data_IF_204581352997
#
_entry.id   IF_204581352997
#
_cell.length_a   1.000
_cell.length_b   1.000
_cell.length_c   1.000
_cell.angle_alpha   90.00
_cell.angle_beta   90.00
_cell.angle_gamma   90.00
#
_symmetry.space_group_name_H-M   'P 1'
#
loop_
_entity.id
_entity.type
_entity.pdbx_description
1 polymer ?
#
# COMPACT_ATOMS: atom_id res chain seq x y z
N UNK A 1 11.29 28.63 5.01
CA UNK A 1 11.95 27.19 3.66
C UNK A 1 13.37 26.63 4.93
N UNK A 2 13.10 25.56 5.03
CA UNK A 2 14.39 24.59 5.20
C UNK A 2 15.05 24.49 3.91
N UNK A 3 16.63 24.88 4.06
CA UNK A 3 16.99 24.66 2.49
C UNK A 3 17.33 22.97 2.76
N UNK A 4 17.30 22.12 3.39
CA UNK A 4 17.25 20.76 3.53
C UNK A 4 16.35 19.82 2.75
N UNK A 5 14.74 20.44 3.14
CA UNK A 5 14.04 19.75 2.75
C UNK A 5 13.73 20.08 1.32
N UNK A 6 13.78 21.36 0.40
CA UNK A 6 14.26 21.70 -0.85
C UNK A 6 15.14 20.68 -1.39
N UNK A 7 16.46 20.80 -0.52
CA UNK A 7 17.29 19.70 -1.48
C UNK A 7 16.63 18.39 -1.80
N UNK A 8 16.34 18.03 -0.38
CA UNK A 8 15.36 16.59 -0.65
C UNK A 8 14.26 16.52 -1.79
N UNK A 9 13.66 17.38 -1.98
CA UNK A 9 12.28 17.58 -2.74
C UNK A 9 13.10 17.72 -4.32
N UNK A 10 14.00 18.49 -4.08
CA UNK A 10 14.77 18.53 -5.60
C UNK A 10 15.67 16.82 -6.30
N UNK A 11 16.12 16.49 -5.23
CA UNK A 11 16.84 15.31 -5.50
C UNK A 11 15.40 14.44 -5.73
N UNK A 12 14.52 14.10 -5.22
CA UNK A 12 13.19 13.12 -5.45
C UNK A 12 12.66 13.21 -6.77
N UNK A 13 12.23 14.55 -7.18
CA UNK A 13 12.10 14.97 -8.43
C UNK A 13 12.76 14.45 -9.66
N UNK A 14 14.46 14.45 -9.66
CA UNK A 14 15.55 14.10 -10.28
C UNK A 14 15.07 12.72 -10.36
N UNK A 15 15.36 11.85 -9.19
CA UNK A 15 15.08 10.37 -9.03
C UNK A 15 13.66 10.14 -9.69
N UNK A 16 12.75 10.17 -9.34
CA UNK A 16 11.84 9.56 -10.55
C UNK A 16 11.30 10.00 -11.78
N UNK A 17 11.91 11.62 -12.16
CA UNK A 17 11.75 12.07 -13.21
C UNK A 17 12.34 10.51 -14.60
N UNK A 18 13.17 9.29 -14.19
CA UNK A 18 13.09 8.05 -14.88
C UNK A 18 14.60 8.99 -16.17
N UNK A 19 14.64 8.05 -16.86
CA UNK A 19 15.90 8.48 -18.51
C UNK A 19 14.87 9.11 -19.19
N UNK A 20 14.12 9.45 -19.54
CA UNK A 20 13.10 10.43 -20.32
C UNK A 20 13.14 11.61 -19.81
N UNK A 21 13.31 12.31 -18.71
CA UNK A 21 12.46 13.04 -17.73
C UNK A 21 11.31 13.13 -17.76
N UNK A 22 10.88 14.10 -16.65
CA UNK A 22 9.68 14.43 -16.48
C UNK A 22 8.63 14.14 -18.11
N UNK A 23 7.70 13.44 -18.18
CA UNK A 23 6.67 13.27 -19.22
C UNK A 23 6.19 14.50 -19.60
N UNK A 24 6.37 14.99 -20.72
CA UNK A 24 5.66 16.55 -21.02
C UNK A 24 4.14 15.86 -21.42
N UNK A 25 3.58 17.49 -21.01
CA UNK A 25 2.21 17.56 -20.71
C UNK A 25 1.78 17.17 -22.18
N UNK A 26 2.48 17.13 -23.30
CA UNK A 26 2.00 16.97 -24.42
C UNK A 26 1.77 15.49 -24.80
N UNK A 27 2.43 14.82 -24.14
CA UNK A 27 2.41 13.33 -23.83
C UNK A 27 1.28 12.52 -23.16
N UNK A 28 1.19 13.52 -22.32
CA UNK A 28 -0.22 12.86 -21.17
C UNK A 28 -1.47 12.82 -22.32
N UNK A 29 -1.26 13.22 -23.49
CA UNK A 29 -2.40 12.93 -24.11
C UNK A 29 -2.58 11.99 -25.05
N UNK A 30 -1.99 10.95 -24.71
CA UNK A 30 -1.65 9.84 -25.14
C UNK A 30 -1.27 8.69 -23.89
N UNK A 31 -1.83 9.37 -22.82
CA UNK A 31 -2.30 8.49 -21.50
C UNK A 31 -2.78 6.94 -22.69
N UNK A 32 -2.05 5.56 -21.91
CA UNK A 32 -2.61 4.79 -22.89
C UNK A 32 -3.98 4.43 -22.21
N UNK A 33 -4.89 3.80 -22.92
CA UNK A 33 -6.85 3.47 -22.84
C UNK A 33 -6.78 2.56 -21.75
N UNK A 34 -5.52 1.92 -21.04
CA UNK A 34 -5.47 1.13 -20.45
C UNK A 34 -4.37 1.40 -19.13
N UNK A 35 -4.87 1.80 -17.99
CA UNK A 35 -3.80 1.97 -16.71
C UNK A 35 -3.13 0.67 -16.48
N UNK A 36 -1.83 0.31 -16.64
CA UNK A 36 -0.88 -0.95 -17.03
C UNK A 36 -1.52 -1.06 -15.27
N UNK A 37 -1.97 -2.53 -15.28
CA UNK A 37 -1.75 -3.22 -13.90
C UNK A 37 -0.83 -3.23 -13.17
N UNK A 38 -0.89 -2.66 -11.74
CA UNK A 38 -0.01 -3.07 -10.35
C UNK A 38 -0.09 -4.53 -10.84
N UNK A 39 0.92 -5.29 -10.27
CA UNK A 39 1.64 -6.35 -10.65
C UNK A 39 0.58 -6.96 -11.54
N UNK A 40 1.82 -7.64 -12.05
CA UNK A 40 1.63 -9.17 -13.19
C UNK A 40 1.92 -10.01 -12.18
N UNK A 41 1.06 -11.21 -12.08
CA UNK A 41 1.21 -12.56 -11.12
C UNK A 41 2.09 -12.93 -12.16
N UNK A 42 3.15 -14.03 -11.98
CA UNK A 42 3.68 -14.94 -12.56
C UNK A 42 3.72 -16.17 -11.64
N UNK A 43 3.69 -17.44 -12.14
CA UNK A 43 3.79 -18.74 -11.96
C UNK A 43 4.12 -19.21 -10.59
N UNK A 44 5.30 -18.25 -9.65
CA UNK A 44 5.24 -18.58 -8.40
C UNK A 44 5.23 -16.75 -7.40
N UNK A 45 4.92 -15.97 -8.05
CA UNK A 45 4.78 -14.05 -7.76
C UNK A 45 3.50 -13.94 -8.21
N UNK A 46 2.86 -13.16 -6.76
CA UNK A 46 1.78 -12.58 -6.74
C UNK A 46 1.68 -11.20 -5.79
N UNK A 47 0.96 -10.43 -6.28
CA UNK A 47 0.66 -9.30 -4.71
C UNK A 47 -0.68 -9.05 -5.26
N UNK A 48 -0.86 -7.85 -3.94
CA UNK A 48 -2.09 -6.89 -3.91
C UNK A 48 -2.28 -5.90 -2.92
N UNK A 49 -3.15 -4.76 -3.32
CA UNK A 49 -3.27 -3.57 -2.84
C UNK A 49 -4.09 -3.67 -1.44
N UNK A 50 -4.32 -3.32 -0.49
CA UNK A 50 -5.12 -3.05 0.31
C UNK A 50 -5.46 -1.51 0.77
N UNK A 51 -6.84 -0.97 0.78
CA UNK A 51 -6.98 0.37 1.32
C UNK A 51 -8.14 0.20 2.52
N UNK A 52 -8.07 0.43 3.77
CA UNK A 52 -8.34 0.56 4.97
C UNK A 52 -8.87 2.12 5.36
N UNK A 53 -10.25 2.50 5.33
CA UNK A 53 -10.50 3.87 5.44
C UNK A 53 -11.58 3.88 6.62
N UNK A 54 -11.02 4.48 8.12
CA UNK A 54 -11.38 4.67 9.09
C UNK A 54 -12.43 5.24 9.50
N UNK A 55 -13.25 4.99 10.30
CA UNK A 55 -14.65 5.86 9.90
C UNK A 55 -14.86 6.30 11.63
N UNK A 56 -15.25 7.76 11.58
CA UNK A 56 -15.18 8.02 12.78
C UNK A 56 -16.86 7.60 13.82
N UNK A 57 -16.64 7.32 15.54
CA UNK A 57 -18.03 7.52 15.65
C UNK A 57 -19.27 8.02 15.25
N UNK A 58 -20.79 7.49 15.58
CA UNK A 58 -21.53 8.27 15.18
C UNK A 58 -21.96 9.50 16.02
N UNK A 59 -21.73 9.72 17.50
CA UNK A 59 -21.65 10.29 18.37
C UNK A 59 -21.09 11.79 17.97
N UNK A 60 -20.27 11.54 16.69
CA UNK A 60 -19.36 12.84 15.96
C UNK A 60 -20.27 13.61 15.15
N UNK A 61 -20.28 14.64 15.40
CA UNK A 61 -21.05 16.46 14.86
C UNK A 61 -20.98 15.30 13.30
N UNK A 62 -21.94 16.12 12.51
CA UNK A 62 -21.94 16.03 10.96
C UNK A 62 -20.77 16.51 10.34
N UNK A 63 -20.41 17.71 10.92
CA UNK A 63 -19.60 19.01 10.68
C UNK A 63 -18.31 18.10 11.01
N UNK A 64 -18.03 18.27 11.89
CA UNK A 64 -16.24 16.91 12.40
C UNK A 64 -16.20 15.72 11.75
N UNK A 65 -17.35 14.98 10.94
CA UNK A 65 -17.32 13.72 9.98
C UNK A 65 -17.34 14.77 8.87
N UNK A 66 -17.44 15.45 8.32
CA UNK A 66 -17.02 16.23 6.82
C UNK A 66 -15.69 16.97 6.52
N UNK A 67 -15.31 17.57 7.85
CA UNK A 67 -14.11 18.07 7.63
C UNK A 67 -12.90 17.05 8.16
N UNK A 68 -13.47 15.20 8.62
CA UNK A 68 -12.81 14.47 8.59
C UNK A 68 -12.46 13.63 7.48
N UNK A 69 -13.81 13.70 6.84
CA UNK A 69 -13.82 13.54 5.10
C UNK A 69 -12.89 13.87 4.40
N UNK A 70 -12.22 15.43 3.84
CA UNK A 70 -11.69 16.42 3.85
C UNK A 70 -10.02 15.78 3.94
N UNK A 71 -9.77 15.68 5.36
CA UNK A 71 -8.41 15.15 5.50
C UNK A 71 -8.18 13.63 4.92
N UNK A 72 -8.80 13.36 4.92
CA UNK A 72 -9.39 11.84 4.69
C UNK A 72 -8.54 11.42 2.81
N UNK A 73 -9.52 12.33 2.29
CA UNK A 73 -9.28 12.50 0.70
C UNK A 73 -7.98 13.18 0.81
N UNK A 74 -7.30 14.33 1.32
CA UNK A 74 -6.12 15.27 1.44
C UNK A 74 -4.50 13.84 1.28
N UNK A 75 -5.12 13.68 3.02
CA UNK A 75 -3.72 12.15 3.07
C UNK A 75 -4.20 11.27 2.21
N UNK A 76 -5.23 10.81 1.68
CA UNK A 76 -5.13 9.61 0.69
C UNK A 76 -4.59 9.88 -0.04
N UNK A 77 -4.67 11.46 -1.47
CA UNK A 77 -4.01 11.64 -2.34
C UNK A 77 -2.04 11.81 -1.78
N UNK A 78 -1.73 12.39 -0.41
CA UNK A 78 -0.52 12.47 -0.61
C UNK A 78 0.49 11.20 -0.44
N UNK A 79 -0.51 10.68 -0.03
CA UNK A 79 0.22 8.63 0.83
C UNK A 79 -0.06 7.96 -0.76
N UNK A 80 -0.57 7.55 -1.59
CA UNK A 80 -0.67 7.15 -2.61
C UNK A 80 -0.29 8.04 -3.61
N UNK A 81 -0.06 8.95 -3.47
CA UNK A 81 0.93 9.65 -5.11
C UNK A 81 2.51 9.36 -4.30
N UNK A 82 2.99 9.24 -3.11
CA UNK A 82 4.19 8.76 -2.59
C UNK A 82 4.53 7.65 -3.24
N UNK A 83 3.46 7.04 -2.86
CA UNK A 83 3.82 5.17 -3.32
C UNK A 83 3.86 4.77 -4.59
N UNK A 84 2.87 6.05 -5.30
CA UNK A 84 2.45 5.70 -6.80
C UNK A 84 3.76 6.21 -7.41
N UNK A 85 4.72 7.22 -7.10
CA UNK A 85 6.32 7.67 -7.30
C UNK A 85 7.12 6.06 -7.18
N UNK A 86 7.23 5.80 -6.47
CA UNK A 86 8.02 4.29 -5.97
C UNK A 86 7.81 3.34 -7.03
N UNK A 87 6.28 2.76 -6.96
CA UNK A 87 5.95 2.05 -7.27
C UNK A 87 5.87 2.59 -9.33
N UNK A 88 6.06 3.43 -9.68
CA UNK A 88 6.11 3.84 -11.01
C UNK A 88 7.34 3.68 -11.20
N UNK A 89 8.59 4.12 -10.41
CA UNK A 89 10.07 3.83 -10.69
C UNK A 89 10.21 2.17 -10.63
N UNK A 90 9.50 1.72 -9.93
CA UNK A 90 9.90 0.55 -9.30
C UNK A 90 9.51 -0.16 -11.05
N UNK A 91 8.07 -0.09 -11.33
CA UNK A 91 7.79 -0.78 -12.82
C UNK A 91 8.75 -0.41 -13.70
N UNK A 92 9.28 1.03 -14.32
CA UNK A 92 10.28 0.98 -14.93
C UNK A 92 11.67 0.56 -14.75
N UNK A 93 12.02 0.35 -13.53
CA UNK A 93 13.31 -0.40 -13.65
C UNK A 93 13.66 -1.66 -13.72
N UNK A 94 12.42 -2.09 -13.16
CA UNK A 94 12.24 -4.11 -13.32
C UNK A 94 11.37 -4.40 -14.34
N UNK A 95 10.66 -3.72 -15.17
CA UNK A 95 10.24 -3.89 -16.29
C UNK A 95 8.63 -4.72 -15.54
N UNK A 96 8.35 -4.25 -14.54
CA UNK A 96 7.61 -5.23 -13.67
C UNK A 96 7.49 -6.46 -13.63
N UNK A 97 8.66 -6.73 -13.58
CA UNK A 97 9.38 -8.44 -12.66
C UNK A 97 8.57 -8.66 -11.72
N UNK A 98 7.70 -9.36 -11.72
CA UNK A 98 6.77 -9.93 -9.99
C UNK A 98 8.19 -10.51 -9.24
N UNK A 99 9.15 -11.16 -9.41
CA UNK A 99 10.55 -11.83 -8.42
C UNK A 99 11.12 -10.19 -7.93
N UNK A 100 10.74 -9.26 -9.01
CA UNK A 100 12.21 -8.47 -8.20
C UNK A 100 10.64 -7.26 -7.75
N UNK A 101 9.88 -7.24 -7.61
CA UNK A 101 8.71 -6.54 -6.82
C UNK A 101 8.31 -7.56 -5.51
N UNK A 102 8.26 -8.63 -5.64
CA UNK A 102 8.38 -9.36 -4.14
C UNK A 102 10.01 -9.57 -3.65
N UNK A 103 10.83 -8.61 -3.87
CA UNK A 103 12.41 -8.88 -3.65
C UNK A 103 12.05 -7.30 -2.29
N UNK A 104 12.37 -7.51 -1.11
CA UNK A 104 12.45 -6.27 -0.26
C UNK A 104 13.69 -5.15 -0.31
N UNK A 105 14.73 -5.70 -0.99
CA UNK A 105 15.91 -4.78 -1.20
C UNK A 105 15.79 -4.14 -2.32
N UNK A 106 14.99 -4.55 -2.88
CA UNK A 106 14.66 -3.02 -4.36
C UNK A 106 13.59 -2.19 -4.12
N UNK A 107 12.97 -2.12 -2.55
CA UNK A 107 12.20 -1.34 -1.85
C UNK A 107 12.95 -0.07 -1.22
N UNK A 108 14.02 -0.39 -1.14
CA UNK A 108 14.67 0.46 0.11
C UNK A 108 15.13 1.92 -0.61
N UNK A 109 15.67 1.72 -1.88
CA UNK A 109 15.89 2.62 -2.90
C UNK A 109 15.49 4.10 -3.27
N UNK A 110 14.48 3.47 -3.85
CA UNK A 110 12.95 4.15 -4.09
C UNK A 110 12.45 5.11 -2.70
N UNK A 111 12.54 4.43 -1.93
CA UNK A 111 11.51 5.08 -0.15
C UNK A 111 12.64 5.80 -0.10
N UNK A 112 13.86 5.69 0.16
CA UNK A 112 14.45 6.88 1.01
C UNK A 112 15.29 7.78 0.41
N UNK A 113 14.42 7.90 -1.27
CA UNK A 113 14.32 9.46 -1.96
C UNK A 113 13.06 10.40 -1.40
N UNK A 114 12.09 9.56 -1.15
CA UNK A 114 10.87 10.45 -0.74
C UNK A 114 11.27 11.54 0.33
N UNK A 115 10.71 13.07 0.51
CA UNK A 115 11.36 13.76 1.67
C UNK A 115 10.80 13.32 2.99
N UNK A 116 12.21 13.66 3.74
CA UNK A 116 12.09 12.94 5.21
C UNK A 116 10.67 13.78 6.52
N UNK A 117 10.59 15.01 5.58
CA UNK A 117 9.73 15.50 6.58
C UNK A 117 8.51 14.93 6.29
N UNK A 118 7.53 14.92 5.22
CA UNK A 118 7.00 14.13 4.72
C UNK A 118 6.31 13.19 4.43
N UNK A 119 7.60 12.25 4.66
CA UNK A 119 7.19 10.82 4.84
C UNK A 119 8.47 10.19 5.28
N UNK A 120 7.79 9.49 6.52
CA UNK A 120 8.66 8.21 7.47
C UNK A 120 8.87 6.83 6.95
N UNK A 121 9.64 6.58 5.89
CA UNK A 121 9.52 4.97 5.88
C UNK A 121 10.50 4.45 7.03
N UNK A 122 10.15 3.03 7.56
CA UNK A 122 10.99 2.16 7.92
C UNK A 122 11.66 1.42 7.55
N UNK A 123 12.62 1.15 8.70
CA UNK A 123 13.62 -0.58 7.77
C UNK A 123 12.94 -1.41 7.48
N UNK A 124 13.13 -2.36 6.61
CA UNK A 124 12.26 -3.54 6.24
C UNK A 124 13.01 -4.66 6.88
N UNK A 125 12.26 -4.81 7.83
CA UNK A 125 12.55 -5.73 8.93
C UNK A 125 11.64 -7.32 8.87
N UNK A 126 12.25 -8.47 9.48
CA UNK A 126 11.86 -9.92 9.29
C UNK A 126 11.29 -9.97 10.61
N UNK A 127 10.12 -10.71 10.53
CA UNK A 127 8.87 -10.98 11.34
C UNK A 127 8.85 -12.50 11.30
N UNK A 128 8.24 -13.04 12.72
CA UNK A 128 7.98 -14.60 12.82
C UNK A 128 6.64 -14.54 12.69
N UNK A 129 5.78 -15.24 12.15
CA UNK A 129 4.16 -15.48 12.94
C UNK A 129 4.35 -16.77 12.52
N UNK A 130 3.94 -17.51 14.05
CA UNK A 130 3.16 -18.71 14.59
C UNK A 130 1.99 -18.60 15.25
N UNK A 131 0.73 -19.17 14.35
CA UNK A 131 -0.99 -19.44 14.81
C UNK A 131 -1.14 -20.95 14.31
N UNK A 132 -2.33 -21.32 15.24
CA UNK A 132 -3.25 -22.21 15.01
C UNK A 132 -4.12 -22.24 14.43
N UNK A 133 -4.67 -22.65 13.42
CA UNK A 133 -6.31 -22.33 12.93
C UNK A 133 -7.10 -23.18 12.51
N UNK A 134 -8.06 -23.37 12.14
CA UNK A 134 -9.11 -24.16 11.04
C UNK A 134 -8.71 -22.82 9.69
N UNK A 135 -8.53 -24.13 8.85
CA UNK A 135 -8.45 -23.47 7.21
C UNK A 135 -9.66 -22.48 6.78
N UNK A 136 -10.57 -22.42 7.28
CA UNK A 136 -11.85 -21.42 7.29
C UNK A 136 -11.17 -19.71 8.41
N UNK A 137 -10.70 -20.07 9.39
CA UNK A 137 -10.39 -18.89 10.19
C UNK A 137 -9.00 -18.42 9.83
N UNK A 138 -8.57 -18.82 8.70
CA UNK A 138 -6.68 -18.85 8.73
C UNK A 138 -7.02 -16.74 7.89
N UNK A 139 -7.60 -16.82 6.72
CA UNK A 139 -7.61 -15.69 6.13
C UNK A 139 -8.52 -14.72 6.50
N UNK A 140 -9.14 -14.84 7.98
CA UNK A 140 -9.74 -13.56 8.68
C UNK A 140 -8.51 -13.43 9.60
N UNK A 141 -8.07 -14.41 10.59
CA UNK A 141 -6.53 -14.44 11.56
C UNK A 141 -5.84 -13.28 11.26
N UNK A 142 -5.10 -14.02 10.02
CA UNK A 142 -4.44 -13.40 9.42
C UNK A 142 -4.26 -12.10 8.29
N UNK A 143 -5.49 -11.87 8.09
CA UNK A 143 -5.80 -10.49 7.54
C UNK A 143 -5.91 -9.45 9.26
N UNK A 144 -6.42 -9.81 10.12
CA UNK A 144 -7.14 -9.33 11.72
C UNK A 144 -5.65 -9.02 12.05
N UNK A 145 -4.66 -9.90 12.09
CA UNK A 145 -3.16 -9.71 12.29
C UNK A 145 -2.53 -8.46 11.65
N UNK A 146 -2.85 -8.37 10.28
CA UNK A 146 -2.21 -7.12 9.32
C UNK A 146 -3.54 -5.94 9.75
N UNK A 147 -4.24 -5.97 10.35
CA UNK A 147 -5.36 -4.77 9.99
C UNK A 147 -6.38 -5.08 11.34
N UNK A 148 -5.41 -5.15 12.13
CA UNK A 148 -6.50 -5.19 13.44
C UNK A 148 -7.41 -3.75 14.04
N UNK A 149 -7.76 -2.97 13.30
CA UNK A 149 -7.87 -1.25 13.43
C UNK A 149 -8.95 -1.41 12.70
N UNK A 150 -9.00 -2.10 11.29
CA UNK A 150 -9.62 -1.72 10.55
C UNK A 150 -11.18 -2.51 11.00
N UNK A 151 -11.39 -3.22 11.69
CA UNK A 151 -12.86 -3.67 11.48
C UNK A 151 -14.06 -3.20 12.31
N UNK A 152 -14.25 -2.63 10.47
CA UNK A 152 -15.94 -2.03 10.55
C UNK A 152 -17.08 -3.08 10.01
N UNK A 153 -18.43 -3.62 10.29
CA UNK A 153 -19.10 -4.06 9.79
C UNK A 153 -19.74 -4.70 8.71
N UNK A 154 -19.11 -3.08 7.72
CA UNK A 154 -19.25 -2.91 6.03
C UNK A 154 -18.37 -3.79 5.50
N UNK A 155 -17.26 -4.11 5.94
CA UNK A 155 -15.93 -4.41 5.05
C UNK A 155 -16.20 -5.97 5.07
N UNK A 156 -17.24 -7.03 5.74
CA UNK A 156 -16.74 -8.12 5.49
C UNK A 156 -17.11 -8.84 4.15
N UNK A 157 -18.39 -8.53 3.24
CA UNK A 157 -18.63 -9.42 2.22
C UNK A 157 -17.49 -9.14 1.26
N UNK A 158 -17.18 -7.77 0.96
CA UNK A 158 -15.89 -6.90 -0.32
C UNK A 158 -14.62 -7.94 0.12
N UNK A 159 -14.37 -8.32 1.63
CA UNK A 159 -13.20 -8.89 1.81
C UNK A 159 -13.15 -10.46 1.68
N UNK A 160 -14.14 -11.15 1.84
CA UNK A 160 -14.31 -12.35 1.31
C UNK A 160 -14.08 -12.48 -0.15
N UNK A 161 -14.12 -11.46 -1.17
CA UNK A 161 -14.10 -12.25 -2.27
C UNK A 161 -12.58 -11.53 -2.53
N UNK A 162 -12.04 -10.60 -2.06
CA UNK A 162 -11.03 -10.40 -2.44
C UNK A 162 -9.82 -11.76 -1.79
N UNK A 163 -10.31 -11.66 -0.45
CA UNK A 163 -9.69 -13.48 0.15
C UNK A 163 -9.99 -14.46 -1.19
N UNK A 164 -11.04 -14.30 -1.53
CA UNK A 164 -11.32 -15.83 -2.42
C UNK A 164 -10.04 -15.26 -3.56
N UNK A 165 -10.21 -14.40 -4.18
CA UNK A 165 -8.97 -14.18 -5.32
C UNK A 165 -7.69 -14.38 -5.25
N UNK A 166 -7.41 -13.95 -4.32
CA UNK A 166 -5.88 -14.17 -3.89
C UNK A 166 -5.19 -15.59 -3.25
N UNK A 167 -6.45 -16.30 -2.63
CA UNK A 167 -6.51 -17.63 -2.31
C UNK A 167 -6.38 -18.31 -3.15
N UNK A 168 -7.19 -18.16 -4.53
CA UNK A 168 -7.33 -18.42 -5.93
C UNK A 168 -6.05 -18.38 -6.64
N UNK A 169 -4.91 -17.20 -6.80
CA UNK A 169 -3.48 -16.93 -7.23
C UNK A 169 -2.55 -17.44 -6.34
N UNK A 170 -2.73 -17.93 -4.70
CA UNK A 170 -1.94 -18.35 -4.55
C UNK A 170 -2.05 -20.02 -4.32
N UNK A 171 -3.49 -20.20 -4.50
CA UNK A 171 -3.54 -22.00 -4.98
C UNK A 171 -3.56 -21.91 -6.86
N UNK A 172 -2.94 -20.99 -7.56
CA UNK A 172 -2.98 -21.56 -8.63
C UNK A 172 -1.24 -21.67 -8.71
N UNK A 173 -0.38 -20.95 -7.68
CA UNK A 173 1.23 -20.70 -7.65
C UNK A 173 1.60 -21.78 -6.76
N UNK A 174 1.02 -22.50 -5.89
CA UNK A 174 0.80 -23.46 -5.16
C UNK A 174 0.76 -24.77 -6.26
N UNK A 175 -0.04 -24.99 -7.29
CA UNK A 175 -0.37 -26.07 -8.05
C UNK A 175 0.12 -26.03 -9.42
N UNK A 176 1.48 -24.62 -9.54
CA UNK A 176 3.16 -24.68 -10.26
C UNK A 176 3.84 -25.48 -9.67
N UNK A 177 4.95 -25.72 -11.62
CA UNK A 177 5.51 -26.78 -10.57
C UNK A 177 6.55 -25.78 -9.93
N UNK A 178 6.63 -24.59 -9.82
CA UNK A 178 7.95 -23.90 -8.82
C UNK A 178 7.88 -24.77 -7.15
N UNK A 179 9.05 -25.14 -7.09
CA UNK A 179 9.35 -25.13 -5.46
C UNK A 179 8.84 -23.88 -4.50
N UNK A 180 8.63 -22.78 -5.23
CA UNK A 180 8.97 -21.25 -3.91
C UNK A 180 7.51 -20.43 -4.57
N UNK A 181 7.19 -19.61 -3.54
CA UNK A 181 5.96 -18.58 -3.73
C UNK A 181 6.10 -17.31 -3.31
N UNK A 182 6.36 -16.31 -3.84
CA UNK A 182 6.72 -14.99 -3.38
C UNK A 182 5.69 -14.44 -3.42
N UNK A 183 4.78 -13.79 -1.91
CA UNK A 183 3.67 -12.55 -2.39
C UNK A 183 4.30 -11.28 -1.94
N UNK A 184 3.35 -10.36 -2.21
CA UNK A 184 3.91 -8.69 -1.66
C UNK A 184 2.57 -8.08 -1.44
N UNK A 185 2.49 -7.44 -0.45
CA UNK A 185 0.98 -7.14 -0.05
C UNK A 185 1.65 -5.34 0.32
N UNK A 186 0.85 -4.51 -0.17
CA UNK A 186 0.34 -2.97 -0.29
C UNK A 186 -0.68 -3.16 1.01
N UNK A 187 -0.56 -2.11 2.01
CA UNK A 187 -1.61 -1.99 3.10
C UNK A 187 -1.46 -0.58 3.24
N UNK A 188 -2.96 0.58 2.86
CA UNK A 188 -3.04 1.51 3.08
C UNK A 188 -3.94 1.60 4.14
N UNK A 189 -3.44 2.44 5.10
CA UNK A 189 -4.13 2.53 6.77
C UNK A 189 -4.53 3.90 6.93
N UNK A 190 -5.89 4.09 6.88
CA UNK A 190 -6.07 6.16 7.41
C UNK A 190 -6.75 5.56 8.60
N UNK A 191 -6.24 5.50 9.87
CA UNK A 191 -6.79 5.56 11.31
C UNK A 191 -7.56 6.81 11.85
N UNK A 192 -8.21 6.90 12.27
CA UNK A 192 -8.92 8.26 13.00
C UNK A 192 -8.05 7.91 14.47
N UNK A 193 -7.58 8.54 15.15
CA UNK A 193 -7.07 9.17 16.21
C UNK A 193 -7.43 10.32 17.23
N UNK A 194 -7.92 10.21 18.63
CA UNK A 194 -7.63 11.20 19.42
C UNK A 194 -6.26 11.68 19.93
N UNK A 195 -6.09 12.97 19.40
CA UNK A 195 -4.64 13.39 19.99
C UNK A 195 -5.49 13.66 21.80
N UNK A 196 -4.26 14.38 22.72
CA UNK A 196 -4.70 14.49 24.17
C UNK A 196 -5.33 15.44 24.30
N UNK A 197 -6.07 16.57 23.28
CA UNK A 197 -6.98 17.70 23.73
C UNK A 197 -8.07 16.76 23.08
N UNK A 198 -8.37 16.00 23.07
CA UNK A 198 -10.15 15.19 22.50
C UNK A 198 -10.18 15.64 20.43
N UNK A 199 -9.33 16.12 20.37
CA UNK A 199 -9.64 15.95 18.48
C UNK A 199 -9.27 14.90 17.92
N UNK A 200 -10.67 14.68 16.77
CA UNK A 200 -9.94 13.58 15.79
C UNK A 200 -8.73 13.88 15.06
N UNK A 201 -7.53 13.55 14.74
CA UNK A 201 -6.78 13.38 13.82
C UNK A 201 -6.54 12.19 13.03
N UNK A 202 -6.03 12.50 12.06
CA UNK A 202 -5.76 10.71 11.09
C UNK A 202 -4.17 10.37 10.93
N UNK A 203 -3.94 9.42 11.79
CA UNK A 203 -3.02 8.28 11.48
C UNK A 203 -2.99 7.78 10.14
N UNK A 204 -1.87 8.09 9.20
CA UNK A 204 -2.05 7.68 7.52
C UNK A 204 -0.75 7.30 7.63
N UNK A 205 -0.77 5.44 6.87
CA UNK A 205 0.14 4.80 7.09
C UNK A 205 0.39 4.05 5.77
N UNK A 206 1.30 3.82 5.14
CA UNK A 206 1.42 2.46 4.10
C UNK A 206 2.37 1.35 4.72
N UNK A 207 2.03 0.19 4.64
CA UNK A 207 2.77 -0.57 5.30
C UNK A 207 3.29 -1.92 3.71
N UNK A 208 4.19 -2.58 3.90
CA UNK A 208 4.55 -3.10 2.47
C UNK A 208 4.97 -4.44 3.32
N UNK A 209 4.53 -5.61 2.80
CA UNK A 209 4.56 -7.11 3.54
C UNK A 209 5.34 -8.08 2.28
N UNK A 210 6.57 -8.57 2.33
CA UNK A 210 6.97 -9.53 1.95
C UNK A 210 6.98 -10.76 2.40
N UNK A 211 6.67 -11.93 2.10
CA UNK A 211 5.74 -13.33 2.56
C UNK A 211 6.56 -14.57 1.38
N UNK A 212 7.52 -15.35 1.72
CA UNK A 212 8.32 -16.10 0.93
C UNK A 212 7.64 -17.56 1.48
N UNK A 213 6.80 -17.99 1.05
CA UNK A 213 6.54 -19.69 0.87
C UNK A 213 7.64 -20.85 0.59
N UNK A 214 7.72 -21.69 1.24
CA UNK A 214 8.86 -22.74 0.85
C UNK A 214 7.72 -24.13 -0.06
N UNK A 215 8.14 -24.67 -0.43
CA UNK A 215 7.30 -26.00 -0.57
C UNK A 215 6.56 -26.71 0.42
N UNK A 216 7.14 -26.77 1.21
CA UNK A 216 6.57 -27.41 2.99
C UNK A 216 4.99 -26.34 3.10
N UNK A 217 5.48 -24.88 3.15
CA UNK A 217 4.41 -24.06 3.03
C UNK A 217 3.42 -24.01 2.29
N UNK A 218 3.25 -24.08 0.89
CA UNK A 218 2.23 -23.75 -0.11
C UNK A 218 1.49 -25.04 0.15
N UNK A 219 1.29 -26.09 0.51
CA UNK A 219 0.52 -26.87 0.90
C UNK A 219 -0.70 -26.84 1.99
N UNK A 220 0.04 -25.92 2.94
CA UNK A 220 -1.32 -25.08 3.98
C UNK A 220 -2.01 -24.34 3.53
N UNK A 221 -0.95 -22.90 2.64
CA UNK A 221 -2.00 -22.60 2.54
C UNK A 221 -3.04 -23.06 1.03
N UNK A 222 -2.91 -23.99 0.21
CA UNK A 222 -4.01 -24.43 -0.76
C UNK A 222 -5.12 -24.74 -0.11
N UNK A 223 -5.52 -24.91 0.78
CA UNK A 223 -6.55 -25.64 1.95
C UNK A 223 -7.17 -24.97 2.55
N UNK A 224 -7.46 -23.44 2.35
CA UNK A 224 -8.43 -22.63 2.81
C UNK A 224 -9.66 -22.97 2.78
N UNK A 225 -10.27 -23.78 2.45
CA UNK A 225 -11.72 -24.18 2.32
C UNK A 225 -11.81 -25.04 3.08
N UNK A 226 -10.82 -25.75 3.98
CA UNK A 226 -11.06 -27.22 4.68
C UNK A 226 -10.95 -26.39 5.84
N UNK A 227 -12.26 -27.38 7.29
CA UNK A 227 -12.02 -27.26 8.14
C UNK A 227 -11.49 -28.13 8.93
N UNK A 228 -10.15 -28.49 8.48
CA UNK A 228 -9.01 -29.03 8.97
C UNK A 228 -7.96 -27.88 9.81
N UNK A 229 -7.59 -28.62 10.95
CA UNK A 229 -6.44 -27.13 12.04
C UNK A 229 -5.48 -27.14 11.24
N UNK A 230 -4.49 -26.37 10.52
CA UNK A 230 -3.38 -26.01 10.42
C UNK A 230 -2.21 -25.21 11.18
N UNK A 231 -1.11 -25.45 11.15
CA UNK A 231 -0.12 -24.79 11.70
C UNK A 231 0.42 -23.57 11.04
N UNK A 232 0.17 -22.34 11.29
CA UNK A 232 0.96 -21.70 9.90
C UNK A 232 1.86 -21.06 10.91
N UNK A 233 3.03 -21.22 10.55
CA UNK A 233 4.65 -21.58 10.72
C UNK A 233 4.97 -20.48 9.46
N UNK A 234 5.39 -19.21 9.53
CA UNK A 234 5.95 -18.42 8.15
C UNK A 234 6.53 -17.18 8.99
N UNK A 235 7.39 -16.90 7.77
CA UNK A 235 8.61 -16.00 8.21
C UNK A 235 7.92 -14.51 7.01
N UNK A 236 8.06 -13.38 7.03
CA UNK A 236 7.59 -12.74 6.57
C UNK A 236 8.58 -11.19 7.14
N UNK A 237 8.92 -10.22 5.88
CA UNK A 237 9.36 -9.34 5.55
C UNK A 237 8.18 -7.95 6.00
N UNK A 238 8.46 -7.18 6.71
CA UNK A 238 7.25 -5.59 7.00
C UNK A 238 8.17 -4.66 6.85
N UNK A 239 8.10 -3.08 6.49
CA UNK A 239 8.45 -1.70 6.40
C UNK A 239 7.10 -1.18 6.15
N UNK A 240 7.18 0.19 6.97
CA UNK A 240 6.07 1.06 6.96
C UNK A 240 6.67 2.43 6.44
N UNK A 241 5.53 3.13 5.88
CA UNK A 241 5.90 4.62 5.67
C UNK A 241 4.32 5.42 5.84
N UNK A 242 5.01 6.36 7.04
CA UNK A 242 4.35 7.13 7.99
C UNK A 242 4.24 8.62 6.81
N UNK A 243 3.00 8.94 6.60
CA UNK A 243 2.71 10.30 5.68
C UNK A 243 2.41 11.36 7.46
N UNK A 244 3.86 11.85 7.43
CA UNK A 244 3.90 13.56 8.48
C UNK A 244 3.19 14.58 8.30
N UNK A 245 1.81 14.16 8.24
CA UNK A 245 0.47 15.11 7.93
C UNK A 245 0.68 16.55 8.64
N UNK A 246 1.18 16.68 9.53
CA UNK A 246 1.58 17.58 10.66
C UNK A 246 2.38 18.96 10.24
N UNK A 247 3.74 17.91 9.75
CA UNK A 247 4.63 18.84 8.88
C UNK A 247 4.63 18.93 7.42
N UNK A 248 3.45 18.53 6.70
CA UNK A 248 3.52 18.69 5.64
C UNK A 248 2.00 19.79 5.73
N UNK A 249 1.06 19.99 6.66
CA UNK A 249 0.04 21.08 6.73
C UNK A 249 0.46 22.14 7.63
N UNK A 250 1.64 22.23 7.71
CA UNK A 250 2.44 23.15 8.36
C UNK A 250 2.32 23.98 8.01
N UNK A 251 1.56 25.55 8.09
CA UNK A 251 1.54 26.86 6.89
C UNK A 251 3.07 27.19 6.92
N UNK A 252 4.29 27.04 7.54
CA UNK A 252 5.70 27.44 7.53
C UNK A 252 6.22 26.64 6.23
N UNK A 253 5.65 25.62 6.05
CA UNK A 253 5.97 24.35 4.69
C UNK A 253 5.26 24.67 3.56
N UNK A 254 4.21 25.61 3.57
CA UNK A 254 3.39 26.14 1.89
C UNK A 254 4.59 25.84 1.06
N UNK A 255 5.43 26.17 1.42
CA UNK A 255 6.81 26.58 -0.23
C UNK A 255 7.04 25.32 -0.48
N UNK A 256 7.84 24.77 0.12
CA UNK A 256 8.15 22.94 0.16
C UNK A 256 6.73 21.94 -0.10
N UNK A 257 5.77 22.09 0.31
CA UNK A 257 4.82 21.46 -0.13
C UNK A 257 4.09 21.79 -1.59
N UNK A 258 4.22 23.23 -1.89
CA UNK A 258 4.09 23.30 -3.12
C UNK A 258 5.07 22.72 -4.27
N UNK A 259 6.08 22.87 -3.61
CA UNK A 259 7.07 22.16 -4.30
C UNK A 259 7.14 20.54 -4.77
N UNK A 260 6.69 19.94 -3.60
CA UNK A 260 6.06 18.75 -3.63
C UNK A 260 5.06 18.49 -4.66
N UNK A 261 4.03 18.89 -4.53
CA UNK A 261 3.08 19.05 -5.17
C UNK A 261 3.66 18.89 -7.03
N UNK A 262 4.01 20.04 -7.02
CA UNK A 262 4.68 20.17 -8.39
C UNK A 262 5.86 19.21 -8.88
N UNK A 263 6.18 17.99 -7.88
CA UNK A 263 6.94 16.96 -8.29
C UNK A 263 5.67 15.79 -8.64
N UNK A 264 4.48 15.47 -7.72
CA UNK A 264 3.52 14.65 -7.62
C UNK A 264 2.77 14.89 -9.45
N UNK A 265 2.52 16.38 -9.30
CA UNK A 265 1.74 16.39 -10.72
C UNK A 265 2.93 15.92 -11.99
N UNK A 266 3.77 16.45 -12.04
CA UNK A 266 4.86 16.25 -12.97
C UNK A 266 5.49 15.09 -13.19
N UNK A 267 5.42 14.07 -12.46
CA UNK A 267 6.00 12.46 -12.44
C UNK A 267 4.54 11.79 -13.06
N UNK A 268 5.20 10.42 -13.41
CA UNK A 268 4.51 9.87 -13.95
C UNK A 268 4.09 8.50 -12.69
N UNK A 269 3.31 8.35 -12.15
CA UNK A 269 2.55 7.46 -11.05
C UNK A 269 1.93 6.52 -11.19
N UNK A 270 2.03 5.40 -10.65
CA UNK A 270 1.10 4.18 -10.76
C UNK A 270 -0.28 4.56 -9.85
N UNK A 271 -1.03 4.20 -10.95
CA UNK A 271 -2.46 4.47 -9.44
C UNK A 271 -2.82 3.23 -8.94
N UNK A 272 -2.88 3.35 -7.38
CA UNK A 272 -2.34 1.98 -6.49
C UNK A 272 -3.71 1.43 -6.83
N UNK A 273 -5.16 2.63 -6.87
CA UNK A 273 -6.86 1.96 -6.25
C UNK A 273 -7.05 0.89 -7.96
N UNK A 274 -5.89 1.10 -9.26
CA UNK A 274 -6.55 0.32 -9.89
C UNK A 274 -5.57 -1.31 -10.18
N UNK A 275 -5.22 -1.66 -9.44
CA UNK A 275 -4.45 -2.63 -8.78
C UNK A 275 -5.40 -4.32 -9.21
N UNK A 276 -4.86 -5.20 -9.87
CA UNK A 276 -5.82 -6.21 -10.45
C UNK A 276 -6.66 -6.68 -8.70
N UNK A 277 -5.61 -7.09 -7.87
CA UNK A 277 -5.91 -7.09 -6.75
C UNK A 277 -5.88 -6.50 -5.51
N UNK A 278 -6.94 -5.28 -5.88
CA UNK A 278 -7.35 -3.88 -4.83
C UNK A 278 -7.96 -4.29 -3.63
N UNK A 279 -8.00 -4.08 -3.03
CA UNK A 279 -8.98 -4.61 -1.80
C UNK A 279 -9.16 -2.58 -1.54
N UNK A 280 -10.52 -2.16 -0.99
CA UNK A 280 -10.82 -1.06 -0.08
C UNK A 280 -12.24 -0.56 -0.82
N UNK A 281 -12.82 0.45 -0.09
CA UNK A 281 -13.84 0.98 -0.16
C UNK A 281 -13.89 2.14 -0.94
N UNK A 282 -14.97 1.27 -2.07
CA UNK A 282 -14.92 2.59 -3.25
C UNK A 282 -15.46 3.75 -2.74
N UNK A 283 -14.69 4.77 -3.18
CA UNK A 283 -15.35 6.23 -2.22
C UNK A 283 -16.40 6.33 -3.10
N UNK A 284 -17.59 6.50 -3.43
CA UNK A 284 -18.71 6.90 -4.07
C UNK A 284 -18.57 6.83 -5.37
N UNK A 285 -18.59 6.41 -6.30
CA UNK A 285 -18.72 6.74 -7.67
C UNK A 285 -19.58 8.32 -7.84
N UNK A 286 -19.10 9.48 -8.11
CA UNK A 286 -19.72 10.26 -8.09
C UNK A 286 -20.76 10.43 -9.35
N UNK A 287 -22.25 9.79 -9.31
CA UNK A 287 -23.16 9.97 -9.80
C UNK A 287 -23.44 11.17 -10.74
#
# INVERSE_FOLDING_TARGET
MSAELQAQIEKAGKFFAGPTGPLKAKELVAAPTKTPELFQADGNTTGSVMQFNGTLPDSVSAADKKAFQTLLTQQQYYLQSGLGLVTAWMSNNFQRQPDKWADPNNWQSPLSVLPAEFYTPTDITSYHYEEHFKGVEIATSFLTSMVAWAAGAAIAPAFTNFLTSMGDQIRAGVKSKSKEMNTYHLSFGYQPVQNSAGNWELMTLAEYYFIHFTEKEKTVYSTCASAEVFDFDFKYQKGTLLLNWASMSNPAQKDNKKAWDDVITGSTKDDVEKAKNFFGHDVAKKS
#
